data_IF_057339934528
#
_entry.id   IF_057339934528
#
_cell.length_a   1.000
_cell.length_b   1.000
_cell.length_c   1.000
_cell.angle_alpha   90.00
_cell.angle_beta   90.00
_cell.angle_gamma   90.00
#
_symmetry.space_group_name_H-M   'P 1'
#
loop_
_entity.id
_entity.type
_entity.pdbx_description
1 polymer ?
#
# COMPACT_ATOMS: atom_id res chain seq x y z
N UNK A 1 18.57 -13.16 12.73
CA UNK A 1 17.33 -12.40 12.98
C UNK A 1 16.58 -13.27 12.27
N UNK A 2 15.12 -13.40 12.62
CA UNK A 2 14.05 -14.75 12.08
C UNK A 2 13.82 -14.54 10.82
N UNK A 3 13.86 -15.29 10.01
CA UNK A 3 13.42 -14.76 8.74
C UNK A 3 11.88 -14.24 8.29
N UNK A 4 10.76 -14.78 9.41
CA UNK A 4 9.56 -14.20 9.50
C UNK A 4 9.47 -12.82 9.95
N UNK A 5 10.23 -12.31 10.81
CA UNK A 5 10.42 -10.79 11.78
C UNK A 5 11.14 -10.28 10.14
N UNK A 6 12.14 -10.96 9.54
CA UNK A 6 12.29 -10.36 8.32
C UNK A 6 11.25 -9.75 6.83
N UNK A 7 10.32 -10.84 6.78
CA UNK A 7 9.38 -10.69 5.69
C UNK A 7 8.28 -9.77 6.07
N UNK A 8 8.08 -9.67 7.49
CA UNK A 8 7.53 -8.40 8.01
C UNK A 8 8.01 -7.02 7.75
N UNK A 9 9.29 -6.95 8.23
CA UNK A 9 9.62 -5.73 8.05
C UNK A 9 9.66 -5.14 6.66
N UNK A 10 10.27 -6.28 5.51
CA UNK A 10 10.40 -5.77 4.69
C UNK A 10 9.07 -5.91 3.54
N UNK A 11 7.96 -6.04 4.17
CA UNK A 11 6.71 -5.59 3.59
C UNK A 11 6.09 -4.62 4.06
N UNK A 12 6.50 -3.90 5.13
CA UNK A 12 6.43 -2.33 5.51
C UNK A 12 7.30 -1.64 4.57
N UNK A 13 8.44 -2.15 4.75
CA UNK A 13 9.67 -1.58 3.16
C UNK A 13 8.82 -1.24 2.15
N UNK A 14 8.09 -2.19 1.53
CA UNK A 14 7.46 -2.37 0.43
C UNK A 14 6.32 -1.28 0.11
N UNK A 15 5.46 -1.09 1.26
CA UNK A 15 4.03 -0.58 1.04
C UNK A 15 4.54 0.59 1.13
N UNK A 16 5.31 1.08 2.00
CA UNK A 16 5.30 2.49 2.28
C UNK A 16 6.03 3.43 1.39
N UNK A 17 6.48 2.83 -0.14
CA UNK A 17 6.68 3.32 -1.42
C UNK A 17 5.05 3.75 -2.04
N UNK A 18 3.86 3.25 -1.72
CA UNK A 18 2.68 3.87 -2.03
C UNK A 18 2.26 5.14 -1.48
N UNK A 19 2.53 4.81 -0.30
CA UNK A 19 1.75 5.83 0.51
C UNK A 19 2.74 6.96 0.63
N UNK A 20 3.95 7.16 0.55
CA UNK A 20 5.30 8.31 -0.23
C UNK A 20 4.65 8.67 -1.24
N UNK A 21 4.70 7.82 -2.43
CA UNK A 21 4.45 8.33 -3.99
C UNK A 21 2.92 9.03 -4.32
N UNK A 22 2.52 7.41 -4.14
CA UNK A 22 1.05 7.74 -4.65
C UNK A 22 0.14 8.51 -4.10
N UNK A 23 -0.07 8.55 -2.53
CA UNK A 23 -0.76 9.33 -2.02
C UNK A 23 -0.60 10.75 -1.46
N UNK A 24 0.75 10.88 -1.16
CA UNK A 24 1.42 11.78 -0.65
C UNK A 24 2.14 13.13 -1.51
N UNK A 25 2.95 12.55 -2.24
CA UNK A 25 3.87 13.31 -2.80
C UNK A 25 3.68 13.38 -4.89
N UNK A 26 4.15 12.22 -5.22
CA UNK A 26 3.22 11.69 -6.92
C UNK A 26 2.11 12.36 -7.40
N UNK A 27 1.54 11.25 -6.77
CA UNK A 27 0.18 10.84 -7.42
C UNK A 27 -1.06 11.47 -6.99
N UNK A 28 -1.02 12.54 -6.45
CA UNK A 28 -1.62 13.67 -5.76
C UNK A 28 -1.43 15.14 -6.27
N UNK A 29 -0.15 15.21 -6.66
CA UNK A 29 0.03 16.38 -7.01
C UNK A 29 -0.25 16.23 -8.56
N UNK A 30 0.26 15.24 -9.20
CA UNK A 30 -0.36 14.82 -10.63
C UNK A 30 -1.98 14.45 -10.93
N UNK A 31 -2.56 14.05 -10.29
CA UNK A 31 -3.98 14.10 -10.54
C UNK A 31 -4.65 15.72 -10.47
N UNK A 32 -4.43 16.33 -9.30
CA UNK A 32 -4.39 18.05 -9.66
C UNK A 32 -3.97 18.26 -10.79
N UNK A 33 -2.87 18.81 -10.85
CA UNK A 33 -2.18 19.71 -11.84
C UNK A 33 -2.31 18.89 -13.33
N UNK A 34 -2.34 18.05 -13.72
CA UNK A 34 -2.23 17.36 -14.91
C UNK A 34 -4.10 16.44 -15.32
N UNK A 35 -4.50 16.17 -14.79
CA UNK A 35 -5.35 15.16 -14.62
C UNK A 35 -6.71 15.96 -14.45
N UNK A 36 -6.68 16.66 -13.72
CA UNK A 36 -7.99 17.79 -13.68
C UNK A 36 -7.56 19.28 -14.22
N UNK A 37 -6.49 19.62 -13.67
CA UNK A 37 -5.77 20.83 -14.46
C UNK A 37 -6.61 22.13 -14.25
N UNK A 38 -7.22 21.90 -12.30
CA UNK A 38 -7.80 23.37 -12.00
C UNK A 38 -7.27 22.35 -10.73
N UNK A 39 -6.88 23.39 -9.84
CA UNK A 39 -5.81 23.85 -8.08
C UNK A 39 -7.29 23.22 -7.42
N UNK A 40 -8.05 23.96 -7.19
CA UNK A 40 -8.95 23.96 -6.50
C UNK A 40 -10.09 22.81 -6.77
N UNK A 41 -10.76 22.45 -7.71
CA UNK A 41 -11.51 21.41 -7.93
C UNK A 41 -10.62 19.83 -8.13
N UNK A 42 -9.22 19.92 -8.53
CA UNK A 42 -8.60 18.70 -8.04
C UNK A 42 -8.17 18.77 -6.84
N UNK A 43 -8.02 19.41 -6.04
CA UNK A 43 -7.78 19.17 -4.41
C UNK A 43 -8.98 18.77 -3.88
N UNK A 44 -10.48 19.68 -4.21
CA UNK A 44 -11.70 18.90 -4.03
C UNK A 44 -11.87 17.24 -4.47
N UNK A 45 -11.59 16.81 -5.33
CA UNK A 45 -11.56 15.73 -6.37
C UNK A 45 -10.95 14.55 -5.45
N UNK A 46 -9.49 15.15 -5.09
CA UNK A 46 -8.61 14.23 -4.33
C UNK A 46 -8.99 13.92 -3.41
N UNK A 47 -9.50 14.63 -2.66
CA UNK A 47 -10.51 14.86 -0.93
C UNK A 47 -11.44 14.00 -0.85
N UNK A 48 -11.94 13.96 -1.95
CA UNK A 48 -13.14 13.13 -2.65
C UNK A 48 -13.08 11.75 -2.57
N UNK A 49 -12.09 11.41 -3.57
CA UNK A 49 -11.42 10.15 -3.87
C UNK A 49 -10.87 9.23 -2.47
N UNK A 50 -10.23 9.98 -1.46
CA UNK A 50 -9.47 9.52 -0.42
C UNK A 50 -10.55 9.29 0.74
N UNK A 51 -11.50 10.33 0.69
CA UNK A 51 -12.69 10.12 1.79
C UNK A 51 -13.80 8.85 1.61
N UNK A 52 -13.70 8.80 0.25
CA UNK A 52 -14.61 7.31 -0.08
C UNK A 52 -13.92 6.30 -0.17
N UNK A 53 -12.31 5.94 -0.26
CA UNK A 53 -11.95 5.22 0.11
C UNK A 53 -11.69 4.97 1.81
N UNK A 54 -11.31 5.55 2.24
CA UNK A 54 -11.34 5.35 3.78
C UNK A 54 -13.24 5.13 4.51
N UNK A 55 -13.60 5.60 3.54
CA UNK A 55 -15.14 5.06 4.36
C UNK A 55 -15.61 3.64 3.97
N UNK A 56 -15.12 2.98 2.67
CA UNK A 56 -14.99 1.72 2.28
C UNK A 56 -14.31 0.96 3.33
N UNK A 57 -12.78 1.71 3.90
CA UNK A 57 -11.94 0.72 4.71
C UNK A 57 -12.45 0.93 5.79
N UNK A 58 -13.37 2.01 6.14
CA UNK A 58 -13.82 1.96 7.34
C UNK A 58 -15.16 1.11 7.82
N UNK A 59 -16.08 0.67 7.05
CA UNK A 59 -17.54 -0.22 6.95
C UNK A 59 -16.50 -1.44 6.60
N UNK A 60 -15.73 -1.87 5.98
CA UNK A 60 -15.02 -3.10 6.01
C UNK A 60 -14.11 -3.69 7.14
N UNK A 61 -13.84 -2.56 7.63
CA UNK A 61 -12.11 -3.00 8.62
C UNK A 61 -13.13 -3.81 9.88
N UNK A 62 -14.47 -3.82 10.29
CA UNK A 62 -14.63 -4.57 11.28
C UNK A 62 -15.03 -5.95 10.52
N UNK A 63 -15.63 -6.50 9.45
CA UNK A 63 -15.42 -7.34 9.18
C UNK A 63 -14.03 -8.14 8.94
N UNK A 64 -13.17 -7.23 7.83
CA UNK A 64 -11.51 -7.95 8.22
C UNK A 64 -10.93 -7.84 9.24
N UNK A 65 -11.19 -7.41 10.41
CA UNK A 65 -10.68 -7.84 11.61
C UNK A 65 -11.09 -9.03 11.99
N UNK A 66 -12.58 -9.26 12.53
CA UNK A 66 -13.16 -10.29 12.71
C UNK A 66 -12.51 -11.84 11.58
N UNK A 67 -12.65 -11.55 10.56
CA UNK A 67 -11.79 -12.36 9.12
C UNK A 67 -10.67 -12.52 9.98
N UNK A 68 -9.85 -11.52 10.27
CA UNK A 68 -8.12 -11.66 10.78
C UNK A 68 -8.24 -12.24 12.04
N UNK A 69 -9.25 -12.75 13.26
CA UNK A 69 -9.32 -12.74 14.35
C UNK A 69 -9.24 -14.64 14.17
N UNK A 70 -11.02 -14.84 13.20
CA UNK A 70 -11.06 -16.45 13.26
C UNK A 70 -10.71 -17.44 12.05
N UNK A 71 -10.12 -16.50 11.45
CA UNK A 71 -9.52 -17.39 9.92
C UNK A 71 -8.51 -17.57 9.55
N UNK A 72 -7.76 -19.05 9.44
CA UNK A 72 -6.25 -19.40 8.81
C UNK A 72 -5.86 -18.44 7.64
N UNK A 73 -6.82 -17.55 6.91
CA UNK A 73 -6.63 -17.21 5.75
C UNK A 73 -5.97 -15.69 6.16
N UNK A 74 -5.51 -15.40 6.97
CA UNK A 74 -4.81 -14.06 7.03
C UNK A 74 -4.01 -13.40 5.86
N UNK A 75 -3.12 -14.42 5.52
CA UNK A 75 -1.90 -14.47 4.62
C UNK A 75 -2.77 -14.32 3.38
N UNK A 76 -3.90 -14.93 2.75
CA UNK A 76 -4.53 -14.97 1.56
C UNK A 76 -5.02 -13.86 1.39
N UNK A 77 -6.15 -13.32 2.40
CA UNK A 77 -6.93 -11.77 2.53
C UNK A 77 -5.10 -10.51 2.05
N UNK A 78 -4.37 -10.65 3.17
CA UNK A 78 -3.20 -10.17 3.04
C UNK A 78 -2.90 -9.87 1.19
N UNK A 79 -2.34 -10.96 0.53
CA UNK A 79 -2.14 -11.34 -0.50
C UNK A 79 -3.28 -10.52 -1.58
N UNK A 80 -4.14 -11.07 -1.29
CA UNK A 80 -5.33 -10.27 -2.34
C UNK A 80 -4.95 -8.63 -2.44
N UNK A 81 -5.17 -8.48 -1.13
CA UNK A 81 -5.32 -6.97 -0.97
C UNK A 81 -4.39 -6.05 -1.25
N UNK A 82 -2.83 -6.89 -1.24
CA UNK A 82 -2.08 -6.10 -1.68
C UNK A 82 -1.65 -5.92 -3.22
N UNK A 83 -1.97 -7.63 -4.40
CA UNK A 83 -1.85 -7.50 -5.06
C UNK A 83 -2.62 -6.30 -5.86
N UNK A 84 -4.39 -6.22 -5.40
CA UNK A 84 -4.97 -5.48 -5.18
C UNK A 84 -4.40 -3.70 -5.79
N UNK A 85 -3.99 -3.70 -4.54
CA UNK A 85 -2.99 -1.96 -4.26
C UNK A 85 -2.01 -2.14 -5.85
N UNK A 86 -1.44 -3.06 -6.07
CA UNK A 86 -0.23 -3.20 -6.86
C UNK A 86 -0.88 -2.90 -8.37
N UNK A 87 -1.97 -3.87 -8.94
CA UNK A 87 -2.75 -3.98 -9.80
C UNK A 87 -2.88 -2.12 -10.50
N UNK A 88 -3.86 -1.69 -9.15
CA UNK A 88 -4.20 -0.62 -9.78
C UNK A 88 -3.51 0.57 -9.35
N UNK A 89 -2.24 0.27 -8.88
CA UNK A 89 -1.33 1.54 -8.82
C UNK A 89 -0.80 1.26 -9.74
N UNK A 90 -0.55 0.56 -10.75
CA UNK A 90 -0.05 0.20 -11.93
C UNK A 90 -0.92 0.55 -13.35
N UNK A 91 -2.19 0.93 -13.19
CA UNK A 91 -2.89 1.01 -14.00
C UNK A 91 -3.14 2.44 -13.72
N UNK A 92 -2.61 3.40 -12.92
CA UNK A 92 -2.42 4.78 -12.71
C UNK A 92 -1.91 5.07 -14.38
N UNK A 93 -0.74 4.21 -14.74
CA UNK A 93 -0.07 4.52 -16.23
C UNK A 93 -0.93 5.28 -17.19
N UNK A 94 -2.05 4.71 -17.25
CA UNK A 94 -3.29 4.67 -18.07
C UNK A 94 -4.00 6.46 -18.15
N UNK A 95 -3.75 7.05 -17.03
CA UNK A 95 -4.49 8.18 -16.46
C UNK A 95 -4.24 8.85 -17.03
N UNK A 96 -5.04 9.67 -17.96
CA UNK A 96 -4.60 11.03 -18.73
C UNK A 96 -4.97 12.30 -18.65
N UNK A 97 -4.86 13.34 -18.86
CA UNK A 97 -5.83 15.25 -18.94
C UNK A 97 -6.92 14.26 -19.65
N UNK A 98 -7.65 14.91 -18.31
CA UNK A 98 -9.36 14.82 -18.59
C UNK A 98 -10.02 13.65 -17.87
N UNK A 99 -8.94 12.28 -17.84
CA UNK A 99 -9.21 11.31 -17.35
C UNK A 99 -10.09 10.88 -15.85
N UNK A 100 -10.86 12.21 -15.23
CA UNK A 100 -10.63 12.16 -13.60
C UNK A 100 -11.60 11.15 -12.95
N UNK A 101 -12.24 10.63 -13.27
CA UNK A 101 -13.47 9.36 -13.28
C UNK A 101 -12.82 8.28 -13.25
N UNK A 102 -11.80 7.86 -14.24
CA UNK A 102 -10.92 6.83 -13.83
C UNK A 102 -9.64 6.71 -13.01
N UNK A 103 -9.43 7.79 -13.12
CA UNK A 103 -8.03 7.94 -12.58
C UNK A 103 -8.59 7.94 -10.46
N UNK A 104 -9.54 8.75 -10.21
CA UNK A 104 -10.33 8.53 -8.87
C UNK A 104 -10.43 7.16 -8.85
N UNK A 105 -11.04 6.25 -9.58
CA UNK A 105 -11.51 4.74 -9.51
C UNK A 105 -10.05 4.22 -8.99
N UNK A 106 -8.85 4.68 -9.83
CA UNK A 106 -8.04 3.57 -9.40
C UNK A 106 -7.36 3.66 -8.14
N UNK A 107 -7.34 5.14 -8.16
CA UNK A 107 -6.53 5.42 -6.42
C UNK A 107 -7.78 4.90 -5.50
N UNK A 108 -9.11 5.40 -6.05
CA UNK A 108 -9.64 4.72 -4.87
C UNK A 108 -9.44 3.18 -4.19
N UNK A 109 -9.83 1.99 -5.58
CA UNK A 109 -9.46 1.06 -5.41
C UNK A 109 -8.05 0.45 -4.67
N UNK A 110 -7.06 1.09 -4.98
CA UNK A 110 -5.60 0.45 -4.92
C UNK A 110 -5.44 1.39 -3.42
N UNK A 111 -5.88 2.72 -2.87
CA UNK A 111 -5.92 2.99 -1.73
C UNK A 111 -7.18 2.04 -0.29
N UNK A 112 -7.79 1.93 -0.96
CA UNK A 112 -8.71 0.78 -0.31
C UNK A 112 -7.99 -0.86 -0.35
N UNK A 113 -7.11 -1.44 -0.86
CA UNK A 113 -6.93 -2.64 -0.94
C UNK A 113 -5.57 -2.20 0.02
N UNK A 114 -4.62 -1.16 -0.12
CA UNK A 114 -3.79 -0.92 0.67
C UNK A 114 -4.03 -0.71 1.85
N UNK A 115 -5.10 -0.06 2.64
CA UNK A 115 -5.79 0.21 3.94
C UNK A 115 -6.28 -1.10 4.24
N UNK A 116 -6.98 -1.88 3.62
CA UNK A 116 -7.55 -3.39 3.89
C UNK A 116 -6.31 -4.47 3.88
N UNK A 117 -5.21 -4.41 3.54
CA UNK A 117 -4.20 -5.09 3.37
C UNK A 117 -3.03 -4.95 5.00
N UNK A 118 -3.30 -3.63 5.61
CA UNK A 118 -2.57 -3.40 6.67
C UNK A 118 -3.34 -3.97 7.52
N UNK A 119 -4.40 -4.47 7.84
CA UNK A 119 -5.21 -5.43 8.40
C UNK A 119 -4.98 -6.30 9.39
N UNK A 120 -4.64 -6.88 7.93
CA UNK A 120 -4.12 -8.44 7.56
C UNK A 120 -2.43 -8.64 8.38
N UNK A 121 -2.11 -7.21 7.93
CA UNK A 121 -0.77 -7.56 7.87
C UNK A 121 0.03 -7.60 9.44
N UNK A 122 -1.01 -6.14 9.67
CA UNK A 122 -0.79 -6.36 11.34
C UNK A 122 -0.96 -7.21 12.50
N UNK A 123 -2.00 -7.96 12.37
CA UNK A 123 -2.76 -9.55 12.96
C UNK A 123 -1.86 -10.13 12.37
N UNK A 124 -0.68 -10.25 11.64
CA UNK A 124 0.24 -11.52 11.78
C UNK A 124 1.41 -10.70 12.80
N UNK A 125 1.91 -10.09 13.11
CA UNK A 125 2.73 -9.46 13.82
C UNK A 125 2.68 -10.14 15.16
N UNK A 126 1.35 -10.23 16.36
CA UNK A 126 1.13 -10.90 17.25
C UNK A 126 1.50 -12.92 17.40
N UNK A 127 1.81 -12.94 15.96
CA UNK A 127 1.66 -14.56 15.30
C UNK A 127 3.01 -15.45 15.43
N UNK A 128 3.99 -13.92 14.87
CA UNK A 128 5.39 -14.38 14.35
C UNK A 128 6.56 -13.90 15.80
N UNK A 129 6.26 -12.98 16.96
CA UNK A 129 6.58 -12.30 17.88
C UNK A 129 6.00 -12.48 19.16
N UNK A 130 6.63 -12.54 20.33
CA UNK A 130 6.33 -13.13 21.37
C UNK A 130 5.76 -11.38 21.86
N UNK A 131 4.89 -11.11 22.79
CA UNK A 131 4.07 -9.88 23.05
C UNK A 131 4.86 -9.32 23.57
N UNK A 132 6.16 -9.31 24.61
CA UNK A 132 7.48 -8.77 25.07
C UNK A 132 8.03 -7.78 23.85
N UNK A 133 7.54 -8.13 23.11
CA UNK A 133 9.07 -7.60 21.80
C UNK A 133 8.35 -7.07 20.79
N UNK A 134 7.02 -6.99 20.78
CA UNK A 134 5.88 -6.61 19.75
C UNK A 134 6.07 -5.20 19.52
N UNK A 135 6.35 -4.40 20.58
CA UNK A 135 6.70 -2.82 20.23
C UNK A 135 8.00 -2.74 19.72
N UNK A 136 8.96 -3.71 19.88
CA UNK A 136 10.12 -3.13 19.36
C UNK A 136 10.17 -3.47 18.03
N UNK A 137 9.68 -4.50 17.56
CA UNK A 137 9.87 -4.97 16.24
C UNK A 137 8.73 -3.90 15.16
N UNK A 138 7.76 -3.70 15.58
CA UNK A 138 6.66 -2.61 15.16
C UNK A 138 7.42 -1.49 15.40
N UNK A 139 8.10 -1.01 16.30
CA UNK A 139 9.52 -0.04 15.51
C UNK A 139 10.26 0.03 15.13
N UNK A 140 10.95 -1.35 14.78
CA UNK A 140 11.70 -1.64 13.32
C UNK A 140 11.11 -1.71 12.49
N UNK A 141 10.00 -2.21 12.33
CA UNK A 141 9.26 -2.43 11.06
C UNK A 141 9.04 -0.52 10.49
N UNK A 142 8.77 0.18 11.28
CA UNK A 142 8.21 1.73 10.76
C UNK A 142 9.73 2.38 9.53
N UNK A 143 10.98 2.08 10.78
CA UNK A 143 11.94 2.59 10.50
C UNK A 143 12.63 2.32 9.20
N UNK A 144 12.56 0.80 9.03
CA UNK A 144 12.29 -0.01 7.45
C UNK A 144 11.52 0.42 7.03
N UNK A 145 10.39 0.89 7.12
CA UNK A 145 9.28 1.37 6.20
C UNK A 145 9.98 2.99 5.62
N UNK A 146 10.23 3.69 6.56
CA UNK A 146 11.20 5.20 6.42
C UNK A 146 11.73 4.91 5.26
N UNK A 147 13.01 4.13 5.09
CA UNK A 147 13.96 3.62 4.11
C UNK A 147 13.64 3.27 2.87
N UNK A 148 12.35 2.61 2.92
CA UNK A 148 12.18 1.97 1.98
C UNK A 148 11.23 2.96 1.31
N UNK A 149 10.53 4.24 1.39
CA UNK A 149 9.82 5.42 0.99
C UNK A 149 10.57 6.13 0.42
N UNK A 150 12.01 6.69 1.38
CA UNK A 150 12.83 7.20 1.17
C UNK A 150 13.50 6.86 -0.37
N UNK A 151 13.99 5.48 -0.32
CA UNK A 151 14.54 4.90 -1.59
C UNK A 151 13.52 4.98 -2.87
N UNK A 152 12.51 4.85 -2.52
CA UNK A 152 11.53 4.73 -3.56
C UNK A 152 11.70 6.11 -4.03
N UNK A 153 11.42 6.98 -3.73
CA UNK A 153 11.79 8.54 -3.84
C UNK A 153 13.16 8.91 -4.79
N UNK A 154 14.05 7.83 -4.06
CA UNK A 154 15.54 8.46 -5.36
C UNK A 154 15.23 7.35 -6.77
N UNK A 155 14.26 6.27 -6.25
CA UNK A 155 14.47 5.84 -7.87
C UNK A 155 13.70 6.47 -8.91
N UNK A 156 12.54 7.19 -8.13
CA UNK A 156 11.60 7.89 -9.03
C UNK A 156 12.43 9.32 -9.48
N UNK A 157 12.65 9.43 -8.76
CA UNK A 157 13.55 11.05 -9.69
C UNK A 157 14.10 11.38 -11.07
N UNK A 158 14.98 10.25 -11.63
CA UNK A 158 14.78 10.08 -13.03
C UNK A 158 13.99 10.23 -13.95
N UNK A 159 12.46 9.74 -13.69
CA UNK A 159 11.48 10.11 -14.33
C UNK A 159 10.41 11.25 -14.33
N UNK A 160 10.59 11.71 -12.75
CA UNK A 160 10.30 13.21 -12.83
C UNK A 160 10.98 14.34 -13.76
N UNK A 161 12.14 14.15 -13.09
CA UNK A 161 13.36 15.37 -14.15
C UNK A 161 12.82 14.85 -15.36
N UNK A 162 12.54 13.96 -16.19
CA UNK A 162 12.33 13.83 -17.84
C UNK A 162 10.91 14.16 -18.07
N UNK A 163 10.17 14.37 -17.27
CA UNK A 163 8.95 14.90 -17.47
C UNK A 163 7.90 13.29 -17.82
N UNK A 164 8.97 12.20 -17.38
CA UNK A 164 8.00 11.11 -17.09
C UNK A 164 7.40 10.00 -16.19
N UNK A 165 6.51 11.27 -15.68
CA UNK A 165 5.58 10.78 -14.06
C UNK A 165 4.73 9.90 -14.28
N UNK A 166 4.30 9.45 -15.12
CA UNK A 166 3.27 8.76 -15.47
C UNK A 166 4.27 6.95 -15.05
N UNK A 167 5.06 7.32 -15.83
CA UNK A 167 6.35 5.98 -15.41
C UNK A 167 6.40 5.63 -13.98
N UNK A 168 5.81 6.67 -13.42
CA UNK A 168 6.57 6.50 -11.78
C UNK A 168 5.53 5.47 -10.99
N UNK A 169 4.37 5.27 -11.84
CA UNK A 169 2.99 4.46 -11.11
C UNK A 169 3.53 3.30 -11.46
N UNK A 170 3.93 2.54 -12.48
CA UNK A 170 3.91 0.77 -12.65
C UNK A 170 5.90 0.45 -11.64
N UNK A 171 6.48 1.54 -11.49
CA UNK A 171 7.84 1.60 -10.99
C UNK A 171 7.36 1.27 -9.74
N UNK A 172 6.37 2.36 -8.97
CA UNK A 172 6.06 2.08 -7.21
C UNK A 172 5.74 0.79 -7.46
N UNK A 173 4.42 0.56 -8.71
CA UNK A 173 3.83 -0.93 -8.42
C UNK A 173 4.60 -2.44 -8.29
N UNK A 174 6.00 -1.90 -8.87
CA UNK A 174 7.45 -3.09 -9.01
C UNK A 174 7.67 -3.44 -8.19
N UNK A 175 7.99 -1.93 -7.58
CA UNK A 175 9.21 -1.85 -6.19
C UNK A 175 8.48 -2.94 -5.02
N UNK A 176 6.78 -2.20 -5.16
CA UNK A 176 5.61 -2.96 -3.78
C UNK A 176 6.01 -4.32 -4.03
N UNK A 177 6.13 -4.76 -5.16
CA UNK A 177 5.46 -6.64 -5.92
C UNK A 177 6.96 -6.67 -5.45
N UNK A 178 7.87 -6.56 -5.84
CA UNK A 178 9.12 -7.56 -5.56
C UNK A 178 9.15 -7.36 -4.03
N UNK A 179 9.62 -6.14 -3.24
CA UNK A 179 9.54 -6.47 -1.81
C UNK A 179 8.50 -7.18 -0.86
N UNK A 180 7.46 -7.14 -1.36
CA UNK A 180 6.10 -7.80 -0.72
C UNK A 180 6.08 -9.35 -0.90
N UNK A 181 6.98 -9.64 -1.79
CA UNK A 181 7.40 -11.38 -2.14
C UNK A 181 7.97 -11.98 -0.64
N UNK A 182 8.27 -11.36 0.15
CA UNK A 182 9.15 -12.04 1.60
C UNK A 182 8.33 -12.21 2.12
N UNK A 183 7.39 -11.30 2.64
CA UNK A 183 6.45 -11.96 3.89
C UNK A 183 5.55 -13.24 3.24
N UNK A 184 5.21 -13.22 1.68
CA UNK A 184 4.34 -14.21 1.76
C UNK A 184 5.66 -15.81 1.55
N UNK A 185 7.01 -15.55 1.25
CA UNK A 185 7.57 -16.89 1.13
C UNK A 185 8.33 -17.45 2.83
N UNK A 186 7.94 -16.46 3.55
CA UNK A 186 8.87 -16.49 5.08
C UNK A 186 7.36 -16.79 5.97
N UNK A 187 6.61 -16.56 5.91
CA UNK A 187 5.22 -16.65 6.68
C UNK A 187 4.52 -17.50 6.44
N UNK A 188 4.35 -18.54 7.35
CA UNK A 188 3.52 -19.86 6.67
C UNK A 188 2.06 -19.29 7.67
N UNK A 189 1.43 -19.52 7.30
CA UNK A 189 -0.22 -19.65 7.90
C UNK A 189 0.13 -20.61 9.21
N UNK A 190 -0.34 -20.41 9.74
CA UNK A 190 -0.41 -20.50 11.96
C UNK A 190 -1.42 -21.82 11.39
N UNK A 191 -1.45 -23.62 11.47
CA UNK A 191 -2.18 -24.31 11.56
C UNK A 191 -2.89 -23.89 13.13
N UNK A 192 -4.43 -23.86 12.97
CA UNK A 192 -4.85 -23.74 14.72
C UNK A 192 -4.78 -25.32 15.11
N UNK A 193 -4.13 -25.50 16.78
CA UNK A 193 -4.09 -26.26 16.81
C UNK A 193 -5.26 -27.11 16.82
N UNK A 194 -5.61 -29.00 16.89
CA UNK A 194 -6.19 -29.21 16.92
C UNK A 194 -6.91 -29.62 17.91
#
# INVERSE_FOLDING_TARGET
>A
MNKKIFGWMMYDFANSSFTTIIVTVVYSVYFVNNVVGDVDLGSALWGRAVAISMLLVAISAPIFGAVADHSRAKKRFLFFHTYLTIIFTALLFFVRSGDISKGMFYFIIANFGFHSANVFYNALLPEIVNRDKIGKISGWGWAIGYFGGMLSLFIILPFIHNDLTRYVFPVVAFFFAIFSVFIFIWIKEVKAPS
#
